data_IF_485180737225
#
_entry.id   IF_485180737225
#
_cell.length_a   1.000
_cell.length_b   1.000
_cell.length_c   1.000
_cell.angle_alpha   90.00
_cell.angle_beta   90.00
_cell.angle_gamma   90.00
#
_symmetry.space_group_name_H-M   'P 1'
#
loop_
_entity.id
_entity.type
_entity.pdbx_description
1 polymer ?
#
# COMPACT_ATOMS: atom_id res chain seq x y z
N UNK A 1 -1.06 16.16 26.79
CA UNK A 1 -0.64 14.77 26.03
C UNK A 1 -1.65 14.24 24.76
N UNK A 2 -1.63 15.30 24.35
CA UNK A 2 -2.03 14.33 22.33
C UNK A 2 -1.28 14.56 21.41
N UNK A 3 -0.16 13.37 21.12
CA UNK A 3 0.77 13.43 20.23
C UNK A 3 0.22 12.50 19.26
N UNK A 4 1.00 12.25 17.91
CA UNK A 4 0.97 11.30 16.83
C UNK A 4 2.34 10.17 17.61
N UNK A 5 1.83 9.03 18.20
CA UNK A 5 2.59 7.97 17.91
C UNK A 5 2.09 6.74 17.59
N UNK A 6 2.46 6.84 15.86
CA UNK A 6 2.59 5.84 14.97
C UNK A 6 3.47 4.70 14.82
N UNK A 7 2.96 3.50 15.36
CA UNK A 7 4.38 2.37 13.97
C UNK A 7 4.06 1.90 12.86
N UNK A 8 4.85 2.06 12.02
CA UNK A 8 4.36 1.65 10.41
C UNK A 8 5.78 0.44 10.20
N UNK A 9 4.87 -0.41 9.60
CA UNK A 9 5.65 -1.77 8.96
C UNK A 9 5.42 -1.75 7.50
N UNK A 10 6.60 -1.46 6.81
CA UNK A 10 6.64 -2.05 5.23
C UNK A 10 7.44 -2.65 4.50
N UNK A 11 6.82 -3.87 3.69
CA UNK A 11 7.35 -4.21 3.54
C UNK A 11 7.02 -4.90 1.69
N UNK A 12 8.35 -5.50 1.41
CA UNK A 12 8.24 -5.87 -0.44
C UNK A 12 9.08 -7.00 -0.55
N UNK A 13 8.28 -8.02 -1.04
CA UNK A 13 9.17 -9.11 -1.00
C UNK A 13 8.53 -9.81 -2.44
N UNK A 14 9.56 -10.37 -3.30
CA UNK A 14 9.71 -11.03 -4.62
C UNK A 14 9.39 -12.09 -4.30
N UNK A 15 8.01 -13.06 -4.48
CA UNK A 15 7.98 -14.36 -3.82
C UNK A 15 8.27 -15.38 -5.16
N UNK A 16 8.87 -14.57 -6.35
CA UNK A 16 8.76 -15.61 -7.28
C UNK A 16 9.62 -14.68 -8.93
N UNK A 17 9.44 -15.20 -9.49
CA UNK A 17 10.51 -14.76 -10.62
C UNK A 17 9.67 -13.62 -11.41
N UNK A 18 8.62 -13.72 -11.29
CA UNK A 18 7.23 -13.37 -11.61
C UNK A 18 5.87 -12.60 -10.64
N UNK A 19 6.10 -13.02 -9.60
CA UNK A 19 5.34 -12.45 -8.57
C UNK A 19 6.04 -11.25 -7.05
N UNK A 20 5.15 -10.66 -7.25
CA UNK A 20 5.71 -9.53 -5.83
C UNK A 20 4.42 -8.98 -4.97
N UNK A 21 4.84 -9.42 -3.88
CA UNK A 21 3.61 -8.56 -3.00
C UNK A 21 4.60 -7.71 -2.13
N UNK A 22 3.61 -6.55 -1.75
CA UNK A 22 3.75 -5.46 -1.33
C UNK A 22 2.51 -5.27 -0.09
N UNK A 23 3.55 -4.86 1.11
CA UNK A 23 2.56 -4.50 2.33
C UNK A 23 2.66 -3.52 3.30
N UNK A 24 2.14 -2.62 3.60
CA UNK A 24 1.95 -1.70 4.45
C UNK A 24 0.93 -1.67 5.53
N UNK A 25 1.57 -1.48 6.75
CA UNK A 25 0.43 -1.07 7.96
C UNK A 25 0.96 -0.58 8.97
N UNK A 26 0.42 1.07 8.97
CA UNK A 26 0.49 1.67 10.23
C UNK A 26 -0.43 1.51 11.30
N UNK A 27 -0.37 1.57 12.15
CA UNK A 27 -0.98 1.49 13.80
C UNK A 27 -0.14 2.73 14.72
N UNK A 28 -1.51 3.14 15.06
CA UNK A 28 -1.76 4.11 16.19
C UNK A 28 -1.70 3.77 17.37
N UNK A 29 -0.92 3.61 18.12
CA UNK A 29 -0.49 3.21 19.85
C UNK A 29 -1.36 3.79 20.70
N UNK A 30 -1.42 5.00 20.32
CA UNK A 30 -2.36 6.07 21.51
C UNK A 30 -3.87 5.62 21.64
N UNK A 31 -4.14 5.40 20.14
CA UNK A 31 -5.34 5.25 19.52
C UNK A 31 -5.85 3.37 19.49
N UNK A 32 -5.19 2.76 19.42
CA UNK A 32 -4.94 1.83 19.54
C UNK A 32 -5.70 1.08 18.15
N UNK A 33 -5.69 1.76 17.08
CA UNK A 33 -6.21 1.60 15.84
C UNK A 33 -5.58 1.46 14.91
N UNK A 34 -5.74 0.82 13.79
CA UNK A 34 -4.62 0.63 12.76
C UNK A 34 -5.16 2.20 12.16
N UNK A 35 -4.32 3.34 11.31
CA UNK A 35 -4.12 4.72 10.86
C UNK A 35 -4.59 3.82 9.26
N UNK A 36 -3.94 2.97 8.55
CA UNK A 36 -3.43 2.81 7.37
C UNK A 36 -2.93 1.11 6.62
N UNK A 37 -3.94 0.36 5.88
CA UNK A 37 -3.58 -0.56 6.02
C UNK A 37 -2.95 -1.20 4.58
N UNK A 38 -2.51 -1.48 3.69
CA UNK A 38 -2.19 -1.52 2.01
C UNK A 38 -1.64 -3.08 1.71
N UNK A 39 -2.19 -3.77 0.72
CA UNK A 39 -1.80 -5.38 0.34
C UNK A 39 -1.74 -5.02 -0.99
N UNK A 40 -0.70 -5.14 -1.62
CA UNK A 40 -0.68 -5.02 -3.14
C UNK A 40 0.06 -6.56 -3.69
N UNK A 41 -0.54 -6.80 -4.70
CA UNK A 41 0.00 -7.94 -5.16
C UNK A 41 0.30 -7.62 -6.91
N UNK A 42 1.65 -7.95 -7.72
CA UNK A 42 2.02 -7.79 -8.88
C UNK A 42 2.23 -9.36 -9.49
N UNK A 43 1.61 -9.18 -10.52
CA UNK A 43 2.10 -10.42 -11.51
C UNK A 43 2.67 -9.81 -12.51
N UNK A 44 4.04 -10.14 -13.06
CA UNK A 44 4.85 -9.97 -13.99
C UNK A 44 5.22 -10.47 -15.41
N UNK A 45 4.50 -10.50 -16.51
CA UNK A 45 5.00 -11.21 -17.73
C UNK A 45 5.96 -10.59 -18.68
N UNK A 46 5.99 -10.99 -19.82
CA UNK A 46 7.14 -10.80 -20.91
C UNK A 46 6.23 -9.63 -21.39
N UNK A 47 4.96 -9.46 -21.61
CA UNK A 47 3.91 -7.96 -22.65
C UNK A 47 2.98 -7.42 -21.63
N UNK A 48 3.42 -8.02 -20.44
CA UNK A 48 1.71 -7.42 -19.82
C UNK A 48 2.45 -7.61 -17.97
N UNK A 49 2.26 -6.57 -17.29
CA UNK A 49 1.70 -6.58 -15.90
C UNK A 49 0.54 -6.63 -15.15
N UNK A 50 0.23 -6.99 -14.32
CA UNK A 50 -1.09 -6.94 -13.18
C UNK A 50 -1.09 -6.64 -12.24
N UNK A 51 -1.74 -5.76 -11.99
CA UNK A 51 -1.28 -5.24 -10.12
C UNK A 51 -2.87 -4.96 -9.65
N UNK A 52 -3.14 -6.03 -8.23
CA UNK A 52 -4.00 -5.91 -7.67
C UNK A 52 -3.73 -5.27 -6.41
N UNK A 53 -4.36 -4.23 -5.76
CA UNK A 53 -4.07 -3.19 -4.73
C UNK A 53 -5.43 -3.31 -4.10
N UNK A 54 -5.35 -3.02 -2.24
CA UNK A 54 -6.32 -3.15 -1.63
C UNK A 54 -6.00 -2.00 -0.94
N UNK A 55 -6.18 -1.16 -0.08
CA UNK A 55 -6.24 0.09 0.93
C UNK A 55 -7.36 0.01 1.50
N UNK A 56 -7.00 0.40 2.90
CA UNK A 56 -7.59 0.64 3.79
C UNK A 56 -7.32 1.62 4.89
N UNK A 57 -8.00 3.17 4.49
CA UNK A 57 -7.21 4.16 4.94
C UNK A 57 -8.06 4.81 5.90
N UNK A 58 -7.66 5.44 7.05
CA UNK A 58 -8.46 6.44 8.12
C UNK A 58 -8.62 7.42 7.39
N UNK A 59 -10.28 7.79 7.03
CA UNK A 59 -10.71 8.81 5.84
C UNK A 59 -11.51 9.85 6.74
N UNK A 60 -11.17 10.04 8.22
CA UNK A 60 -11.55 11.17 9.20
C UNK A 60 -12.20 10.80 10.22
N UNK A 61 -12.68 11.60 11.09
CA UNK A 61 -13.18 11.19 12.37
C UNK A 61 -14.78 12.01 12.48
N UNK A 62 -15.92 11.09 12.73
CA UNK A 62 -17.45 11.54 12.75
C UNK A 62 -17.38 11.81 14.24
N UNK A 63 -17.88 13.21 14.44
CA UNK A 63 -17.95 13.75 15.12
C UNK A 63 -19.47 13.31 16.07
N UNK A 64 -20.14 12.35 15.51
CA UNK A 64 -21.43 12.17 16.18
C UNK A 64 -21.74 10.99 16.49
N UNK A 65 -20.93 10.15 16.18
CA UNK A 65 -20.40 9.04 16.98
C UNK A 65 -18.93 8.70 17.55
N UNK A 66 -18.45 9.89 17.48
CA UNK A 66 -16.86 9.49 18.26
C UNK A 66 -15.89 8.74 17.83
N UNK A 67 -15.84 8.76 16.48
CA UNK A 67 -15.02 6.84 16.32
C UNK A 67 -14.65 7.21 14.65
N UNK A 68 -13.32 6.67 14.61
CA UNK A 68 -12.88 6.84 13.15
C UNK A 68 -13.56 6.15 12.02
N UNK A 69 -13.48 7.03 11.11
CA UNK A 69 -13.99 6.73 9.68
C UNK A 69 -13.08 6.19 8.84
N UNK A 70 -13.22 4.52 8.26
CA UNK A 70 -12.16 4.34 7.24
C UNK A 70 -13.07 3.96 6.02
N UNK A 71 -12.15 4.34 5.34
CA UNK A 71 -12.71 4.06 3.60
C UNK A 71 -11.47 3.07 2.89
N UNK A 72 -12.24 2.20 2.45
CA UNK A 72 -11.62 0.72 1.73
C UNK A 72 -11.75 1.39 0.24
N UNK A 73 -10.68 1.26 -0.46
CA UNK A 73 -10.53 1.54 -1.73
C UNK A 73 -9.64 -0.26 -2.44
N UNK A 74 -10.53 -0.93 -3.54
CA UNK A 74 -10.05 -1.94 -4.02
C UNK A 74 -9.75 -1.60 -5.68
N UNK A 75 -8.41 -1.60 -5.75
CA UNK A 75 -7.90 -1.23 -7.51
C UNK A 75 -6.97 -2.46 -7.97
N UNK A 76 -7.90 -2.75 -9.52
CA UNK A 76 -6.59 -3.15 -10.54
C UNK A 76 -6.12 -2.42 -11.36
N UNK A 77 -5.26 -2.85 -11.64
CA UNK A 77 -4.17 -2.02 -13.08
C UNK A 77 -4.02 -3.13 -13.89
N UNK A 78 -3.75 -3.09 -14.87
CA UNK A 78 -3.38 -3.32 -16.10
C UNK A 78 -2.04 -2.52 -16.60
N UNK A 79 -1.13 -3.12 -16.95
CA UNK A 79 0.33 -2.38 -18.08
C UNK A 79 0.45 -3.06 -18.93
N UNK A 80 0.58 -2.73 -20.42
CA UNK A 80 1.12 -3.44 -21.30
C UNK A 80 2.52 -3.18 -21.16
N UNK A 81 3.18 -4.13 -21.70
CA UNK A 81 4.67 -3.85 -20.96
C UNK A 81 5.80 -4.75 -22.73
N UNK A 82 6.92 -4.75 -22.66
CA UNK A 82 7.53 -5.12 -24.28
C UNK A 82 7.61 -3.75 -25.05
N UNK A 83 7.10 -2.78 -24.96
CA UNK A 83 7.20 -1.76 -25.82
C UNK A 83 8.32 -0.76 -25.76
N UNK A 84 8.99 -1.56 -23.92
CA UNK A 84 10.02 -0.08 -23.25
C UNK A 84 10.99 -0.93 -22.33
N UNK A 85 12.11 -0.59 -22.23
CA UNK A 85 12.64 -1.67 -21.20
C UNK A 85 12.73 -1.86 -19.99
N UNK A 86 11.34 -1.62 -19.75
CA UNK A 86 11.21 -1.54 -18.09
C UNK A 86 10.47 -3.19 -17.98
N UNK A 87 11.37 -3.96 -17.46
CA UNK A 87 10.87 -5.46 -17.25
C UNK A 87 11.13 -4.96 -15.37
N UNK A 88 11.29 -3.93 -14.47
CA UNK A 88 11.08 -3.76 -13.04
C UNK A 88 9.67 -3.98 -12.62
N UNK A 89 9.71 -4.80 -11.15
CA UNK A 89 8.42 -5.81 -10.69
C UNK A 89 7.20 -4.77 -10.19
N UNK A 90 7.93 -3.47 -10.76
CA UNK A 90 6.73 -2.27 -10.17
C UNK A 90 6.25 -2.22 -8.49
N UNK A 91 7.31 -2.87 -7.68
CA UNK A 91 7.40 -2.70 -6.32
C UNK A 91 7.38 -1.55 -5.89
N UNK A 92 8.05 -0.72 -5.98
CA UNK A 92 8.30 0.44 -5.72
C UNK A 92 7.20 1.72 -6.18
N UNK A 93 6.23 1.54 -7.19
CA UNK A 93 4.97 2.22 -7.89
C UNK A 93 3.84 2.08 -7.07
N UNK A 94 3.67 0.54 -6.26
CA UNK A 94 2.60 -0.08 -5.40
C UNK A 94 3.14 0.64 -4.21
N UNK A 95 4.77 0.70 -3.64
CA UNK A 95 4.58 1.24 -2.34
C UNK A 95 4.55 2.75 -2.04
N UNK A 96 4.25 3.37 -3.46
CA UNK A 96 3.94 5.04 -3.27
C UNK A 96 1.99 5.51 -3.57
N UNK A 97 1.89 4.35 -3.67
CA UNK A 97 0.42 4.63 -3.72
C UNK A 97 -0.74 4.63 -2.63
N UNK A 98 0.07 4.34 -1.73
CA UNK A 98 -0.62 4.48 -0.37
C UNK A 98 -0.67 6.11 0.57
N UNK A 99 -1.51 6.58 1.58
CA UNK A 99 -1.62 7.78 2.39
C UNK A 99 -0.38 8.42 2.44
N UNK A 100 0.51 7.09 3.32
CA UNK A 100 1.49 7.36 3.84
C UNK A 100 3.06 6.88 2.96
N UNK A 101 3.32 7.23 1.73
CA UNK A 101 3.96 6.92 0.66
C UNK A 101 5.26 6.43 1.40
N UNK A 102 5.85 5.03 0.82
CA UNK A 102 7.02 4.51 1.29
C UNK A 102 8.37 5.27 0.44
N UNK A 103 8.98 6.30 1.81
CA UNK A 103 10.29 6.65 1.38
C UNK A 103 11.41 6.15 1.80
N UNK A 104 12.58 6.32 1.02
CA UNK A 104 13.79 5.66 1.03
C UNK A 104 14.29 6.50 2.35
N UNK A 105 14.89 6.03 3.56
CA UNK A 105 15.57 6.65 4.55
C UNK A 105 17.07 7.08 4.04
N UNK A 106 17.67 6.94 2.87
CA UNK A 106 19.13 6.75 2.91
C UNK A 106 19.39 8.24 1.59
#
# INVERSE_FOLDING_TARGET
>A
KNGINQVGAVASWPIADRWSIVGAYYFDTNSSKPADQMLGLQYNSCCYAIRVGYERKLNGWDNDKQHAIYDNAIGFNIELRGLSSNYGLGTQEMLRSNILPYQSSM
#
